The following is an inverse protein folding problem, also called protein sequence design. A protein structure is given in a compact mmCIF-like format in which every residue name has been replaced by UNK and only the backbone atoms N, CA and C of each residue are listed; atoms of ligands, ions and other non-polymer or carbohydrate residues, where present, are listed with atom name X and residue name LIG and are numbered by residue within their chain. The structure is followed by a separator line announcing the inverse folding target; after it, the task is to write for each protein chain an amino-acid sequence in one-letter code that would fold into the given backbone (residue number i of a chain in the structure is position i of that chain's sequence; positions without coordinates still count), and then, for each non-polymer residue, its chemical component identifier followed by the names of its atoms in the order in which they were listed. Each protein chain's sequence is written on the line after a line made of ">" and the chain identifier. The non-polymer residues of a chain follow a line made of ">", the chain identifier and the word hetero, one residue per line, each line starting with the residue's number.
data_IF_268201086581
#
_entry.id   IF_268201086581
#
_cell.length_a   1.000
_cell.length_b   1.000
_cell.length_c   1.000
_cell.angle_alpha   90.00
_cell.angle_beta   90.00
_cell.angle_gamma   90.00
#
_symmetry.space_group_name_H-M   'P 1'
#
loop_
_entity.id
_entity.type
_entity.pdbx_description
1 polymer ?
#
# COMPACT_ATOMS: atom_id res chain seq x y z
N UNK A 1 22.31 19.32 2.04
CA UNK A 1 21.01 18.17 2.38
C UNK A 1 19.76 19.34 2.29
N UNK A 2 18.85 19.31 2.15
CA UNK A 2 17.29 20.01 2.18
C UNK A 2 16.82 19.33 3.12
N UNK A 3 16.85 19.64 4.03
CA UNK A 3 15.50 18.93 5.56
C UNK A 3 14.35 18.99 5.48
N UNK A 4 14.03 19.69 4.34
CA UNK A 4 13.05 20.22 4.23
C UNK A 4 11.50 18.42 3.46
N UNK A 5 10.76 17.89 4.28
CA UNK A 5 9.90 17.00 3.72
C UNK A 5 9.38 17.28 2.50
N UNK A 6 9.76 16.39 1.96
CA UNK A 6 8.46 16.31 0.32
C UNK A 6 7.64 16.07 0.61
N UNK A 7 6.33 16.40 -0.05
CA UNK A 7 5.17 15.63 -0.63
C UNK A 7 5.06 15.35 -1.64
N UNK A 8 5.28 13.72 -1.97
CA UNK A 8 5.15 13.20 -3.56
C UNK A 8 3.86 13.15 -3.62
N UNK A 9 3.78 12.73 -5.05
CA UNK A 9 2.85 12.30 -6.01
C UNK A 9 1.99 11.24 -5.77
N UNK A 10 1.18 11.24 -5.63
CA UNK A 10 0.28 9.84 -5.85
C UNK A 10 0.66 9.01 -6.78
N UNK A 11 1.01 7.52 -7.25
CA UNK A 11 1.16 6.91 -8.11
C UNK A 11 -0.21 6.85 -9.11
N UNK A 12 0.17 6.50 -10.54
CA UNK A 12 -1.01 6.52 -11.52
C UNK A 12 -1.52 5.53 -11.42
N UNK A 13 -0.61 4.33 -11.54
CA UNK A 13 -0.86 2.78 -11.55
C UNK A 13 -0.18 1.93 -11.15
N UNK A 14 0.19 0.86 -10.92
CA UNK A 14 0.61 -0.44 -10.35
C UNK A 14 2.17 -0.14 -11.06
N UNK A 15 2.42 0.35 -12.37
CA UNK A 15 3.79 0.15 -13.25
C UNK A 15 4.43 1.56 -12.33
N UNK A 16 3.74 2.63 -12.34
CA UNK A 16 4.55 3.76 -11.88
C UNK A 16 4.54 3.73 -10.41
N UNK A 17 3.63 3.25 -9.83
CA UNK A 17 4.58 2.98 -8.01
C UNK A 17 5.92 2.42 -7.99
N UNK A 18 6.03 1.32 -8.73
CA UNK A 18 7.70 0.79 -8.62
C UNK A 18 8.56 1.51 -9.18
N UNK A 19 8.12 1.94 -10.70
CA UNK A 19 9.28 2.74 -10.95
C UNK A 19 9.29 4.36 -10.14
N UNK A 20 8.38 4.67 -9.68
CA UNK A 20 8.69 5.97 -8.60
C UNK A 20 9.83 5.40 -7.73
N UNK A 21 9.25 3.73 -6.69
CA UNK A 21 10.08 3.26 -5.59
C UNK A 21 11.23 3.23 -6.23
N UNK A 22 11.97 2.51 -7.45
CA UNK A 22 13.06 2.38 -7.82
C UNK A 22 14.08 3.76 -8.31
N UNK A 23 13.68 4.57 -8.35
CA UNK A 23 14.06 6.01 -8.51
C UNK A 23 14.28 6.57 -6.98
N UNK A 24 13.54 6.60 -6.28
CA UNK A 24 14.13 7.10 -4.94
C UNK A 24 15.04 6.03 -4.06
N UNK A 25 14.86 4.65 -4.33
CA UNK A 25 16.21 3.44 -4.03
C UNK A 25 17.26 4.29 -4.28
N UNK A 26 18.01 4.76 -5.95
CA UNK A 26 18.71 4.85 -6.21
C UNK A 26 19.63 6.22 -6.03
N UNK A 27 18.79 7.04 -4.23
CA UNK A 27 19.40 8.17 -3.73
C UNK A 27 20.34 7.73 -2.26
N UNK A 28 21.70 7.84 -2.56
CA UNK A 28 22.34 7.50 -1.49
C UNK A 28 22.47 8.74 -0.08
N UNK A 29 21.40 9.68 -0.45
CA UNK A 29 21.65 10.06 0.83
C UNK A 29 20.15 10.24 1.33
N UNK A 30 20.04 10.82 3.00
CA UNK A 30 18.53 10.48 3.65
C UNK A 30 17.80 11.39 3.39
N UNK A 31 17.04 11.18 3.19
CA UNK A 31 15.79 12.32 2.40
C UNK A 31 14.80 12.54 3.61
N UNK A 32 13.98 13.06 4.02
CA UNK A 32 12.74 13.94 4.51
C UNK A 32 11.91 13.33 3.60
N UNK A 33 10.08 12.94 4.28
CA UNK A 33 9.44 13.13 3.46
C UNK A 33 7.83 13.42 3.89
N UNK A 34 6.97 13.92 3.42
CA UNK A 34 5.97 13.90 4.15
C UNK A 34 4.31 13.07 4.05
N UNK A 35 3.89 12.62 5.28
CA UNK A 35 3.03 11.62 5.10
C UNK A 35 1.52 12.59 4.68
N UNK A 36 1.59 13.06 3.50
CA UNK A 36 0.70 14.22 3.21
C UNK A 36 0.10 13.22 1.77
N UNK A 37 -1.06 13.37 1.73
CA UNK A 37 -2.00 12.73 0.39
C UNK A 37 -3.70 13.64 -0.30
N UNK A 38 -3.97 13.28 -1.11
CA UNK A 38 -5.26 13.20 -1.24
C UNK A 38 -6.16 11.98 -0.97
N UNK A 39 -6.96 12.76 -0.20
CA UNK A 39 -8.17 11.26 0.49
C UNK A 39 -8.94 10.96 -0.79
N UNK A 40 -9.61 9.74 -0.73
CA UNK A 40 -10.54 9.49 -2.09
C UNK A 40 -12.29 9.16 -1.41
N UNK A 41 -13.05 9.71 -2.67
CA UNK A 41 -14.10 9.46 -2.56
C UNK A 41 -14.81 7.98 -2.69
N UNK A 42 -13.40 7.09 -4.01
CA UNK A 42 -13.94 6.29 -3.88
C UNK A 42 -12.74 5.37 -4.87
N UNK A 43 -12.34 3.94 -4.24
CA UNK A 43 -11.11 3.13 -5.04
C UNK A 43 -10.11 3.24 -3.76
N UNK A 44 -8.67 3.35 -4.53
CA UNK A 44 -8.02 3.17 -3.65
C UNK A 44 -6.55 4.02 -4.54
N UNK A 45 -5.29 4.49 -3.70
CA UNK A 45 -4.53 5.02 -4.09
C UNK A 45 -2.69 4.48 -3.55
N UNK A 46 -2.12 4.73 -4.12
CA UNK A 46 -0.42 4.59 -3.50
C UNK A 46 0.25 5.76 -3.61
N UNK A 47 1.01 6.33 -2.79
CA UNK A 47 1.74 7.35 -2.47
C UNK A 47 2.90 6.85 -2.41
N UNK A 48 4.12 6.90 -3.24
CA UNK A 48 5.83 5.78 -2.59
C UNK A 48 6.49 7.46 -1.46
N UNK A 49 6.66 7.18 -0.64
CA UNK A 49 7.58 8.05 0.43
C UNK A 49 8.99 8.20 0.25
N UNK A 50 9.39 6.62 0.74
CA UNK A 50 11.07 6.81 0.12
C UNK A 50 11.40 4.90 -0.25
N UNK A 51 12.19 4.91 -0.56
CA UNK A 51 13.12 3.72 -0.78
C UNK A 51 14.78 3.23 -0.64
N UNK A 52 14.81 2.21 -0.29
CA UNK A 52 16.36 1.47 -0.42
C UNK A 52 16.24 0.42 -1.02
N UNK A 53 17.49 0.16 -1.22
CA UNK A 53 17.37 -1.29 -1.96
C UNK A 53 16.90 -2.55 -1.20
N UNK A 54 16.44 -2.16 0.21
CA UNK A 54 16.09 -3.46 0.75
C UNK A 54 14.83 -2.94 1.63
N UNK A 55 14.44 -1.43 1.10
CA UNK A 55 12.98 -1.04 2.43
C UNK A 55 12.14 -0.12 1.28
N UNK A 56 10.88 0.26 1.32
CA UNK A 56 9.95 0.55 0.35
C UNK A 56 9.13 1.39 1.67
N UNK A 57 8.89 2.52 2.00
CA UNK A 57 7.47 3.17 2.35
C UNK A 57 6.50 3.89 1.46
N UNK A 58 5.44 3.62 1.57
CA UNK A 58 4.03 3.82 0.52
C UNK A 58 2.98 4.38 1.79
N UNK A 59 2.81 5.26 1.60
CA UNK A 59 1.67 5.43 2.08
C UNK A 59 -0.01 5.40 1.10
N UNK A 60 -0.80 4.55 1.63
CA UNK A 60 -2.13 3.81 0.76
C UNK A 60 -2.86 4.75 1.17
N UNK A 61 -3.96 4.80 0.41
CA UNK A 61 -5.82 5.22 0.82
C UNK A 61 -6.93 4.10 0.11
N UNK A 62 -7.97 4.19 1.25
CA UNK A 62 -8.84 3.25 0.76
C UNK A 62 -10.06 3.71 1.23
N UNK A 63 -11.15 3.79 0.22
CA UNK A 63 -11.83 4.30 -0.25
C UNK A 63 -12.76 3.45 -0.13
N UNK A 64 -14.31 3.31 -0.22
CA UNK A 64 -15.20 2.82 -1.26
C UNK A 64 -14.60 1.69 -2.21
N UNK A 65 -14.99 0.38 -2.33
CA UNK A 65 -14.50 -0.44 -3.88
C UNK A 65 -13.17 -0.52 -3.90
N UNK A 66 -12.11 -0.17 -2.68
CA UNK A 66 -10.62 0.05 -2.57
C UNK A 66 -10.77 -1.37 -2.10
N UNK A 67 -11.41 -2.47 -1.73
CA UNK A 67 -10.65 -3.49 -1.26
C UNK A 67 -9.92 -4.42 -2.07
N UNK A 68 -9.28 -5.63 -1.28
CA UNK A 68 -8.49 -6.44 -1.85
C UNK A 68 -8.51 -7.72 -1.92
N UNK A 69 -8.28 -9.12 -2.83
CA UNK A 69 -8.73 -10.00 -2.57
C UNK A 69 -8.10 -10.59 -1.46
N UNK A 70 -7.98 -11.86 -1.29
CA UNK A 70 -6.91 -13.01 -0.72
C UNK A 70 -6.10 -13.05 -1.49
N UNK A 71 -4.53 -12.68 -0.97
CA UNK A 71 -3.40 -12.98 -1.62
C UNK A 71 -2.42 -12.48 -0.78
N UNK A 72 -0.67 -13.31 -1.53
CA UNK A 72 0.12 -13.08 -0.58
C UNK A 72 1.29 -12.77 -1.66
N UNK A 73 2.42 -12.35 -0.97
CA UNK A 73 3.59 -11.71 -1.24
C UNK A 73 4.45 -12.79 -0.95
N UNK A 74 5.18 -13.43 -1.62
CA UNK A 74 5.98 -14.55 -1.67
C UNK A 74 7.38 -13.99 -1.21
N UNK A 75 7.95 -13.16 -1.35
CA UNK A 75 9.35 -12.34 -1.57
C UNK A 75 9.51 -11.53 -0.43
N UNK A 76 8.18 -10.51 -0.25
CA UNK A 76 8.15 -9.13 0.61
C UNK A 76 7.30 -9.84 1.93
N UNK A 77 8.43 -9.15 2.71
CA UNK A 77 7.55 -8.50 4.12
C UNK A 77 6.99 -7.35 4.54
N UNK A 78 5.64 -7.51 4.75
CA UNK A 78 5.14 -6.04 5.09
C UNK A 78 5.22 -5.56 6.70
N UNK A 79 4.72 -4.27 7.05
CA UNK A 79 4.24 -4.15 8.30
C UNK A 79 3.32 -3.13 7.33
N UNK A 80 1.80 -3.00 7.84
CA UNK A 80 1.02 -1.57 8.00
C UNK A 80 0.79 -1.41 9.37
N UNK A 81 0.63 0.02 9.07
CA UNK A 81 0.08 1.17 10.21
C UNK A 81 -0.56 1.78 10.08
N UNK A 82 -1.82 1.61 10.71
CA UNK A 82 -3.25 2.78 10.77
C UNK A 82 -2.92 4.14 10.45
N UNK A 83 -3.23 4.69 10.23
CA UNK A 83 -3.04 6.32 10.38
C UNK A 83 -4.04 7.39 10.70
N UNK A 84 -5.25 6.80 9.84
CA UNK A 84 -6.80 7.32 9.72
C UNK A 84 -7.28 6.22 8.95
N UNK A 85 -8.46 5.96 10.01
CA UNK A 85 -9.69 5.22 9.69
C UNK A 85 -9.64 4.17 10.67
N UNK A 86 -9.99 2.73 9.78
CA UNK A 86 -9.84 1.93 10.61
C UNK A 86 -9.89 0.14 9.51
N UNK A 87 -8.92 -1.05 9.78
CA UNK A 87 -9.06 -1.88 8.88
C UNK A 87 -9.35 -3.07 9.11
N UNK A 88 -9.64 -3.51 8.52
CA UNK A 88 -10.41 -4.86 8.95
C UNK A 88 -9.30 -6.16 8.15
N UNK A 89 -8.25 -6.29 8.74
CA UNK A 89 -7.91 -7.75 8.08
C UNK A 89 -8.63 -9.42 8.05
N UNK A 90 -7.96 -10.03 7.35
CA UNK A 90 -8.57 -11.13 7.01
C UNK A 90 -7.85 -12.24 6.91
N UNK A 91 -7.79 -13.93 7.51
CA UNK A 91 -6.89 -14.46 7.09
C UNK A 91 -7.79 -15.37 6.34
N UNK A 92 -7.06 -16.57 5.89
CA UNK A 92 -7.23 -17.67 4.60
C UNK A 92 -8.53 -18.84 5.42
N UNK A 93 -8.15 -18.81 6.46
CA UNK A 93 -9.03 -19.24 7.45
C UNK A 93 -10.33 -18.61 8.31
N UNK A 94 -10.64 -17.14 7.40
CA UNK A 94 -11.58 -16.35 8.10
C UNK A 94 -11.33 -15.82 8.76
N UNK A 95 -9.96 -15.94 10.00
CA UNK A 95 -9.60 -15.11 11.26
C UNK A 95 -10.12 -13.59 10.40
N UNK A 96 -10.54 -12.67 11.75
CA UNK A 96 -10.70 -11.35 11.45
C UNK A 96 -10.30 -10.43 12.83
N UNK A 97 -9.61 -9.16 12.05
CA UNK A 97 -8.24 -8.48 13.06
C UNK A 97 -8.93 -7.31 12.53
N UNK A 98 -9.43 -6.26 13.59
CA UNK A 98 -9.81 -4.84 13.13
C UNK A 98 -8.53 -3.80 13.89
N UNK A 99 -8.20 -2.58 13.36
CA UNK A 99 -7.06 -2.18 13.54
C UNK A 99 -7.75 -0.64 13.09
N UNK A 100 -6.99 0.09 14.60
CA UNK A 100 -7.62 1.19 15.29
C UNK A 100 -6.48 2.07 14.61
N UNK A 101 -6.19 3.54 14.96
CA UNK A 101 -4.99 4.42 14.17
C UNK A 101 -4.01 4.32 15.24
N UNK A 102 -3.10 4.52 14.95
CA UNK A 102 -1.84 4.36 16.05
C UNK A 102 -1.28 2.55 16.13
N UNK A 103 -2.19 1.64 15.58
CA UNK A 103 -2.23 0.24 15.47
C UNK A 103 -1.79 -0.47 14.19
N UNK A 104 -0.96 -1.50 14.62
CA UNK A 104 -0.18 -2.06 12.69
C UNK A 104 0.06 -4.10 13.04
N UNK A 105 0.00 -4.17 11.73
CA UNK A 105 0.00 -5.87 11.53
C UNK A 105 1.54 -6.39 11.21
N UNK A 106 2.11 -6.90 11.39
CA UNK A 106 3.23 -7.69 10.49
C UNK A 106 3.06 -8.67 9.89
N UNK A 107 2.73 -8.81 8.57
CA UNK A 107 2.97 -9.69 8.12
C UNK A 107 4.18 -10.33 6.90
N UNK A 108 4.84 -11.12 7.68
CA UNK A 108 5.75 -11.87 6.92
C UNK A 108 5.61 -12.22 5.17
N UNK A 109 6.83 -12.75 4.73
CA UNK A 109 6.51 -13.23 3.45
C UNK A 109 5.76 -14.50 3.07
N UNK A 110 4.73 -14.28 1.86
CA UNK A 110 3.80 -15.90 1.91
C UNK A 110 2.46 -15.92 2.83
N UNK A 111 2.68 -14.87 3.53
CA UNK A 111 1.63 -14.76 4.58
C UNK A 111 0.00 -14.43 3.70
N UNK A 112 -0.80 -15.24 3.84
CA UNK A 112 -1.98 -14.89 2.73
C UNK A 112 -3.17 -14.15 3.53
N UNK A 113 -3.29 -12.69 3.09
CA UNK A 113 -3.93 -12.23 3.74
C UNK A 113 -5.13 -11.11 2.65
N UNK A 114 -6.02 -10.44 3.36
CA UNK A 114 -7.00 -9.07 2.84
C UNK A 114 -7.23 -8.26 3.44
N UNK A 115 -7.90 -6.91 3.56
CA UNK A 115 -8.15 -6.41 4.26
C UNK A 115 -9.41 -5.29 3.61
N UNK A 116 -10.06 -4.57 4.42
CA UNK A 116 -10.98 -3.67 3.68
C UNK A 116 -10.72 -2.85 4.26
N UNK A 117 -10.96 -0.97 4.00
CA UNK A 117 -11.77 0.19 4.98
C UNK A 117 -12.83 -0.45 5.47
N UNK A 118 -13.02 0.44 6.67
CA UNK A 118 -14.25 -0.30 8.19
C UNK A 118 -14.68 1.15 8.67
N UNK A 119 -16.05 1.29 8.10
CA UNK A 119 -16.75 2.52 8.71
C UNK A 119 -16.87 3.40 7.28
N UNK A 120 -16.89 4.56 7.74
CA UNK A 120 -17.08 5.82 6.43
C UNK A 120 -16.02 6.67 6.57
N UNK A 121 -14.98 6.71 7.06
CA UNK A 121 -13.93 7.09 7.25
C UNK A 121 -13.30 6.29 6.05
N UNK A 122 -12.27 7.24 4.90
CA UNK A 122 -11.32 6.73 4.24
C UNK A 122 -9.72 6.37 4.99
N UNK A 123 -9.94 5.19 4.70
CA UNK A 123 -8.46 4.36 5.29
C UNK A 123 -7.32 5.12 4.78
N UNK A 124 -6.37 5.28 5.59
CA UNK A 124 -4.97 5.63 5.66
C UNK A 124 -3.78 4.74 6.07
N UNK A 125 -3.40 4.14 5.13
CA UNK A 125 -2.00 3.11 6.21
C UNK A 125 -0.82 3.29 5.65
N UNK A 126 0.48 3.61 6.53
CA UNK A 126 1.78 3.45 6.00
C UNK A 126 2.18 2.28 5.99
N UNK A 127 2.51 1.48 4.91
CA UNK A 127 3.29 0.27 4.43
C UNK A 127 4.65 0.44 4.30
N UNK A 128 5.18 -0.49 5.44
CA UNK A 128 6.97 -0.41 5.16
C UNK A 128 6.75 -1.89 4.72
N UNK A 129 7.74 -1.95 3.56
CA UNK A 129 7.67 -3.21 3.15
C UNK A 129 9.10 -3.71 2.58
N UNK A 130 9.54 -5.08 2.59
CA UNK A 130 10.93 -5.13 1.50
C UNK A 130 10.61 -5.12 0.60
N UNK A 131 11.29 -4.64 -0.88
CA UNK A 131 11.21 -4.49 -2.15
C UNK A 131 11.39 -6.34 -2.43
N UNK A 132 10.67 -7.12 -3.79
CA UNK A 132 10.45 -7.48 -4.22
C UNK A 132 11.81 -7.88 -4.98
N UNK A 133 12.31 -8.87 -5.29
CA UNK A 133 13.97 -9.15 -5.83
C UNK A 133 13.39 -8.55 -7.22
N UNK A 134 14.30 -7.41 -7.55
CA UNK A 134 14.14 -7.16 -9.17
C UNK A 134 14.81 -8.13 -10.40
N UNK A 135 15.44 -8.91 -10.00
CA UNK A 135 15.39 -10.00 -10.84
C UNK A 135 14.26 -11.06 -10.82
N UNK A 136 13.40 -10.87 -10.10
CA UNK A 136 12.46 -11.76 -9.99
C UNK A 136 10.90 -11.18 -11.37
N UNK A 137 10.43 -12.39 -11.95
CA UNK A 137 9.23 -11.80 -13.01
C UNK A 137 8.27 -11.13 -12.20
N UNK A 138 7.80 -10.28 -12.36
CA UNK A 138 6.13 -9.80 -12.33
C UNK A 138 4.61 -10.84 -12.28
N UNK A 139 3.93 -10.94 -12.14
CA UNK A 139 3.67 -10.41 -11.09
C UNK A 139 4.18 -11.15 -9.50
N UNK A 140 4.88 -10.18 -8.60
CA UNK A 140 5.15 -10.70 -6.82
C UNK A 140 3.69 -11.15 -6.43
N UNK A 141 3.03 -11.16 -6.31
CA UNK A 141 1.58 -10.92 -5.63
C UNK A 141 1.26 -12.15 -6.41
N UNK A 142 0.45 -13.52 -6.38
CA UNK A 142 -0.06 -14.57 -5.90
C UNK A 142 -1.35 -14.98 -5.16
N UNK A 143 -2.09 -15.68 -5.88
CA UNK A 143 -3.21 -15.68 -5.42
C UNK A 143 -3.10 -17.01 -4.13
N UNK A 144 -4.59 -17.39 -3.49
CA UNK A 144 -4.83 -18.71 -2.57
C UNK A 144 -3.94 -19.99 -2.99
N UNK A 145 -4.37 -19.82 -4.34
CA UNK A 145 -3.57 -21.48 -5.29
C UNK A 145 -2.17 -21.28 -5.39
N UNK A 146 -1.55 -20.30 -5.43
CA UNK A 146 -0.47 -19.97 -5.66
C UNK A 146 -0.05 -19.27 -6.91
N UNK A 147 -0.79 -19.05 -7.84
CA UNK A 147 -1.24 -18.56 -9.25
C UNK A 147 -0.73 -17.08 -8.95
N UNK A 148 -0.37 -16.46 -10.21
CA UNK A 148 -0.14 -15.09 -10.02
C UNK A 148 -1.25 -14.29 -10.26
N UNK A 149 -0.92 -13.05 -9.33
CA UNK A 149 -2.19 -12.08 -9.06
C UNK A 149 -1.34 -10.62 -9.32
N UNK A 150 -2.66 -10.06 -10.75
CA UNK A 150 -1.83 -8.89 -10.60
C UNK A 150 -2.50 -7.78 -9.93
N UNK A 151 -1.93 -6.78 -9.46
CA UNK A 151 -2.45 -6.08 -8.24
C UNK A 151 -3.76 -4.79 -8.62
N UNK A 152 -3.57 -4.52 -9.88
CA UNK A 152 -4.35 -3.63 -10.56
C UNK A 152 -5.92 -4.52 -11.50
N UNK A 153 -5.50 -6.10 -11.19
CA UNK A 153 -6.75 -7.25 -11.88
C UNK A 153 -8.23 -6.50 -11.26
N UNK A 154 -9.47 -6.96 -11.96
CA UNK A 154 -10.48 -6.75 -11.27
C UNK A 154 -10.91 -7.41 -10.15
N UNK A 155 -10.31 -8.13 -9.57
CA UNK A 155 -10.57 -8.41 -8.81
C UNK A 155 -10.25 -8.10 -7.17
N UNK A 156 -8.75 -7.13 -7.70
CA UNK A 156 -8.51 -6.20 -6.53
C UNK A 156 -8.64 -4.68 -6.59
N UNK A 157 -9.31 -4.34 -7.71
CA UNK A 157 -9.33 -3.00 -8.17
C UNK A 157 -10.95 -2.97 -8.89
N UNK A 158 -11.90 -3.14 -7.95
CA UNK A 158 -13.33 -3.21 -8.47
C UNK A 158 -13.87 -1.89 -9.08
N UNK A 159 -13.20 -1.09 -8.73
CA UNK A 159 -13.51 0.36 -9.09
C UNK A 159 -12.70 1.52 -9.30
N UNK A 160 -12.82 2.56 -10.63
CA UNK A 160 -12.12 3.73 -10.93
C UNK A 160 -11.48 4.24 -9.66
N UNK A 161 -10.47 4.78 -9.27
CA UNK A 161 -10.19 6.18 -8.37
C UNK A 161 -11.02 6.73 -8.47
N UNK A 162 -11.51 7.57 -7.63
CA UNK A 162 -12.11 9.08 -7.75
C UNK A 162 -11.26 9.85 -6.58
N UNK A 163 -10.96 11.08 -6.44
CA UNK A 163 -10.04 11.73 -5.71
C UNK A 163 -10.87 12.64 -5.22
N UNK A 164 -11.07 13.25 -4.03
CA UNK A 164 -11.37 14.42 -3.10
C UNK A 164 -10.53 15.29 -3.31
N UNK A 165 -10.50 16.47 -3.88
CA UNK A 165 -9.58 17.72 -4.55
C UNK A 165 -9.74 18.42 -3.11
N UNK A 166 -10.74 18.42 -2.64
CA UNK A 166 -10.97 19.30 -0.76
C UNK A 166 -10.35 18.57 -0.10
N UNK A 167 -10.49 17.40 0.51
CA UNK A 167 -9.76 16.68 1.15
C UNK A 167 -8.41 15.81 1.07
N UNK A 168 -7.84 15.97 2.41
CA UNK A 168 -5.98 15.56 2.03
C UNK A 168 -6.23 15.33 4.03
N UNK A 169 -5.22 14.16 3.29
CA UNK A 169 -4.22 13.62 5.01
C UNK A 169 -2.94 14.35 4.86
N UNK A 170 -3.01 14.72 6.71
CA UNK A 170 -1.85 15.10 6.76
C UNK A 170 -1.95 16.82 6.58
#
# INVERSE_FOLDING_TARGET
>A
MSLEARVMPVADDVVDIWRKLQTLAERPTPSAFSLRTPLLKQGRSDTPLAATEQLTLVLKVYASGGENELHAHPQEDHAFVVLQGKAAFFGPGGEQLTLEPLQGIMLPRGSLYRFHAEGDQALVLLRVGTPANHRMPRPTRIDRDGLPMHGDSKENQTVDRIVDPERHFG
#
